data_IF_800048447973
#
_entry.id   IF_800048447973
#
_cell.length_a   1.000
_cell.length_b   1.000
_cell.length_c   1.000
_cell.angle_alpha   90.00
_cell.angle_beta   90.00
_cell.angle_gamma   90.00
#
_symmetry.space_group_name_H-M   'P 1'
#
loop_
_entity.id
_entity.type
_entity.pdbx_description
1 polymer ?
#
# COMPACT_ATOMS: atom_id res chain seq x y z
N UNK A 1 -16.30 12.29 10.23
CA UNK A 1 -16.52 11.55 8.82
C UNK A 1 -15.56 10.37 9.06
N UNK A 2 -15.49 9.42 8.31
CA UNK A 2 -13.82 8.55 7.63
C UNK A 2 -13.57 9.80 6.58
N UNK A 3 -14.06 10.12 5.94
CA UNK A 3 -13.22 11.14 4.77
C UNK A 3 -12.27 12.21 5.48
N UNK A 4 -12.44 12.99 6.52
CA UNK A 4 -11.49 14.00 6.88
C UNK A 4 -10.26 13.51 7.81
N UNK A 5 -10.39 12.22 8.04
CA UNK A 5 -9.18 10.96 8.50
C UNK A 5 -8.38 11.44 6.93
N UNK A 6 -8.68 10.76 6.47
CA UNK A 6 -8.06 10.72 5.09
C UNK A 6 -7.68 11.74 4.17
N UNK A 7 -8.28 12.88 4.37
CA UNK A 7 -7.97 14.09 3.73
C UNK A 7 -6.91 14.71 4.51
N UNK A 8 -6.78 14.14 5.62
CA UNK A 8 -5.38 15.00 6.58
C UNK A 8 -4.34 14.15 6.02
N UNK A 9 -4.13 13.10 5.74
CA UNK A 9 -2.90 12.04 5.54
C UNK A 9 -2.83 12.20 4.21
N UNK A 10 -3.58 12.44 3.13
CA UNK A 10 -3.56 12.34 1.20
C UNK A 10 -2.40 13.67 0.90
N UNK A 11 -1.59 12.77 0.02
CA UNK A 11 -0.56 13.78 -0.50
C UNK A 11 -1.71 14.91 -1.27
N UNK A 12 -0.40 16.01 -1.00
CA UNK A 12 -1.56 17.08 -1.89
C UNK A 12 -1.37 16.83 -3.91
N UNK A 13 -2.79 17.06 -4.31
CA UNK A 13 -2.89 16.44 -5.08
C UNK A 13 -2.01 17.19 -6.56
N UNK A 14 -1.73 18.70 -6.48
CA UNK A 14 -0.69 19.31 -7.21
C UNK A 14 0.43 18.85 -7.23
N UNK A 15 0.96 18.21 -6.37
CA UNK A 15 2.61 18.02 -5.86
C UNK A 15 2.43 16.52 -6.80
N UNK A 16 1.25 15.59 -6.77
CA UNK A 16 1.50 14.45 -7.38
C UNK A 16 0.90 14.58 -9.29
N UNK A 17 0.60 15.70 -9.53
CA UNK A 17 0.23 16.17 -10.94
C UNK A 17 1.77 16.65 -11.32
N UNK A 18 2.03 17.06 -10.81
CA UNK A 18 3.55 17.68 -10.83
C UNK A 18 4.68 16.80 -11.06
N UNK A 19 4.73 15.68 -10.92
CA UNK A 19 5.41 14.40 -10.79
C UNK A 19 6.29 14.48 -12.16
N UNK A 20 7.34 14.07 -12.14
CA UNK A 20 7.83 13.82 -13.33
C UNK A 20 7.42 12.07 -14.13
N UNK A 21 7.83 11.62 -12.81
CA UNK A 21 7.38 10.22 -12.61
C UNK A 21 6.21 9.75 -13.39
N UNK A 22 5.07 10.55 -12.82
CA UNK A 22 3.57 10.37 -13.29
C UNK A 22 3.03 11.18 -14.46
N UNK A 23 4.46 12.06 -15.34
CA UNK A 23 3.75 12.60 -16.53
C UNK A 23 3.72 11.36 -17.51
N UNK A 24 4.38 10.30 -17.71
CA UNK A 24 3.74 9.09 -18.58
C UNK A 24 2.49 8.70 -18.48
N UNK A 25 1.92 8.77 -17.64
CA UNK A 25 0.37 8.40 -17.56
C UNK A 25 -0.43 9.31 -18.23
N UNK A 26 -0.40 10.60 -18.17
CA UNK A 26 -0.53 11.62 -19.30
C UNK A 26 -2.33 12.06 -18.74
N UNK A 27 -3.34 12.17 -19.93
CA UNK A 27 -4.80 12.33 -19.04
C UNK A 27 -5.09 11.59 -18.44
N UNK A 28 -4.72 10.54 -17.79
CA UNK A 28 -5.25 9.74 -17.10
C UNK A 28 -5.47 9.98 -15.43
N UNK A 29 -4.18 10.82 -15.45
CA UNK A 29 -4.14 11.39 -14.03
C UNK A 29 -5.03 12.14 -13.33
N UNK A 30 -5.92 12.87 -14.89
CA UNK A 30 -6.36 14.10 -14.38
C UNK A 30 -8.15 13.56 -14.31
N UNK A 31 -8.58 12.39 -14.84
CA UNK A 31 -9.82 11.71 -14.24
C UNK A 31 -10.06 12.40 -13.01
N UNK A 32 -11.27 12.93 -12.85
CA UNK A 32 -12.10 13.29 -11.90
C UNK A 32 -12.41 11.64 -10.42
N UNK A 33 -12.48 10.97 -11.04
CA UNK A 33 -12.74 10.04 -10.45
C UNK A 33 -11.86 9.03 -9.27
N UNK A 34 -10.91 9.35 -9.94
CA UNK A 34 -9.62 8.97 -8.87
C UNK A 34 -9.03 9.32 -8.14
N UNK A 35 -9.39 10.57 -7.74
CA UNK A 35 -9.75 12.12 -6.37
C UNK A 35 -10.91 11.65 -5.74
N UNK A 36 -11.65 11.22 -6.06
CA UNK A 36 -12.81 11.13 -4.95
C UNK A 36 -12.54 9.93 -4.07
N UNK A 37 -13.26 10.34 -2.78
CA UNK A 37 -13.14 10.01 -1.30
C UNK A 37 -14.45 8.45 -1.27
N UNK A 38 -14.53 7.77 -2.08
CA UNK A 38 -15.77 6.74 -1.26
C UNK A 38 -14.74 5.25 -0.97
N UNK A 39 -16.19 4.29 -0.43
CA UNK A 39 -14.87 3.42 0.67
C UNK A 39 -14.84 2.02 -0.64
N UNK A 40 -14.96 2.20 -1.80
CA UNK A 40 -14.69 1.36 -3.09
C UNK A 40 -13.01 1.91 -3.65
N UNK A 41 -13.55 3.05 -3.72
CA UNK A 41 -11.97 3.82 -3.98
C UNK A 41 -11.03 3.52 -3.23
N UNK A 42 -11.42 4.29 -1.86
CA UNK A 42 -9.87 4.24 -0.93
C UNK A 42 -10.09 2.59 -0.77
N UNK A 43 -10.38 1.13 -0.69
CA UNK A 43 -10.38 0.23 -0.26
C UNK A 43 -9.17 -0.28 -1.11
N UNK A 44 -9.67 0.05 -2.11
CA UNK A 44 -8.73 -0.35 -3.95
C UNK A 44 -7.44 0.46 -3.65
N UNK A 45 -7.20 1.53 -3.32
CA UNK A 45 -6.35 1.96 -3.04
C UNK A 45 -5.48 1.75 -2.43
N UNK A 46 -6.01 1.39 -0.99
CA UNK A 46 -5.08 0.78 0.29
C UNK A 46 -4.69 -0.96 -0.42
N UNK A 47 -5.28 -1.33 -1.25
CA UNK A 47 -4.62 -2.52 -2.12
C UNK A 47 -3.13 -2.64 -2.54
N UNK A 48 -3.79 -1.55 -3.66
CA UNK A 48 -3.01 -1.22 -4.62
C UNK A 48 -1.26 -0.54 -4.14
N UNK A 49 -1.60 0.24 -3.04
CA UNK A 49 -0.66 1.33 -2.57
C UNK A 49 0.36 0.03 -1.58
N UNK A 50 -0.25 -0.25 -1.06
CA UNK A 50 0.84 -1.84 -0.02
C UNK A 50 0.96 -2.81 -0.67
N UNK A 51 0.55 -3.17 -1.92
CA UNK A 51 1.28 -4.32 -2.63
C UNK A 51 2.31 -3.58 -3.66
N UNK A 52 2.43 -2.19 -4.28
CA UNK A 52 3.48 -1.62 -4.61
C UNK A 52 4.30 -1.49 -3.63
N UNK A 53 4.01 -0.97 -2.54
CA UNK A 53 5.30 -0.60 -1.59
C UNK A 53 5.87 -1.98 -1.13
N UNK A 54 5.26 -3.26 -1.29
CA UNK A 54 6.71 -4.38 -0.99
C UNK A 54 6.94 -4.87 -2.59
N UNK A 55 7.00 -4.08 -3.88
CA UNK A 55 7.42 -4.55 -5.03
C UNK A 55 8.85 -3.97 -5.08
N UNK A 56 9.71 -4.16 -4.83
CA UNK A 56 11.30 -3.95 -4.50
C UNK A 56 11.89 -3.57 -6.08
N UNK A 57 10.83 -2.41 -7.02
CA UNK A 57 10.62 -1.84 -7.71
C UNK A 57 11.41 -0.05 -8.10
N UNK A 58 12.28 0.44 -8.79
CA UNK A 58 12.68 1.88 -8.64
C UNK A 58 11.66 2.79 -8.85
N UNK A 59 10.31 2.62 -9.46
CA UNK A 59 9.39 3.06 -9.65
C UNK A 59 8.56 3.10 -8.99
N UNK A 60 8.24 2.70 -7.96
CA UNK A 60 7.27 1.77 -7.34
C UNK A 60 5.78 3.27 -7.37
N UNK A 61 6.00 4.48 -7.28
CA UNK A 61 5.02 5.53 -7.73
C UNK A 61 4.68 5.16 -9.16
N UNK A 62 5.27 4.77 -9.72
CA UNK A 62 4.57 4.62 -10.94
C UNK A 62 3.69 3.76 -11.40
N UNK A 63 4.11 2.09 -10.42
CA UNK A 63 3.41 1.15 -10.02
C UNK A 63 1.89 1.24 -9.76
N UNK A 64 2.13 1.63 -8.28
CA UNK A 64 1.33 2.45 -7.90
C UNK A 64 0.07 3.16 -8.36
N UNK A 65 0.57 3.58 -9.18
CA UNK A 65 -0.40 4.85 -10.29
C UNK A 65 -0.99 3.87 -11.22
N UNK A 66 0.11 3.14 -11.87
CA UNK A 66 -0.87 1.74 -13.04
C UNK A 66 -1.76 1.51 -12.94
N UNK A 67 -1.39 0.89 -11.21
CA UNK A 67 -2.11 -0.16 -10.82
C UNK A 67 -3.53 0.33 -11.02
N UNK A 68 -3.70 1.57 -9.86
CA UNK A 68 -4.85 2.24 -8.86
C UNK A 68 -5.89 2.87 -10.25
N UNK A 69 -5.41 3.33 -11.19
CA UNK A 69 -5.96 3.66 -12.24
C UNK A 69 -6.71 3.17 -13.14
N UNK A 70 -6.78 1.32 -13.33
CA UNK A 70 -7.60 0.50 -14.16
C UNK A 70 -8.84 -0.13 -13.13
N UNK A 71 -8.14 0.21 -11.98
CA UNK A 71 -9.37 -0.48 -10.64
C UNK A 71 -9.53 0.70 -10.16
N UNK A 72 -9.78 2.27 -11.00
CA UNK A 72 -10.83 2.99 -10.15
C UNK A 72 -9.87 3.07 -8.56
N UNK A 73 -8.64 3.28 -8.41
CA UNK A 73 -8.97 2.99 -6.76
C UNK A 73 -8.39 4.87 -6.50
N UNK A 74 -8.48 5.39 -5.49
CA UNK A 74 -7.87 6.38 -4.95
C UNK A 74 -6.33 6.91 -5.34
N UNK A 75 -6.42 7.57 -6.38
CA UNK A 75 -4.86 7.76 -6.61
C UNK A 75 -3.54 8.45 -5.86
N UNK A 76 -4.01 9.55 -4.94
CA UNK A 76 -3.73 10.07 -4.04
C UNK A 76 -2.82 8.91 -2.81
N UNK A 77 -4.04 8.33 -2.08
CA UNK A 77 -3.77 7.29 -1.13
C UNK A 77 -3.14 6.10 -2.18
N UNK A 78 -3.06 6.04 -3.21
CA UNK A 78 -1.92 4.65 -3.35
C UNK A 78 -1.16 5.05 -3.59
N UNK A 79 -0.58 6.20 -4.19
CA UNK A 79 0.80 6.53 -4.06
C UNK A 79 1.42 7.23 -3.01
N UNK A 80 0.32 7.49 -2.10
CA UNK A 80 1.41 7.51 -0.76
C UNK A 80 1.59 6.56 0.01
N UNK A 81 0.85 5.54 0.19
CA UNK A 81 1.21 4.32 0.60
C UNK A 81 2.60 4.02 0.22
N UNK A 82 2.90 4.13 -0.88
CA UNK A 82 4.47 3.46 -1.63
C UNK A 82 5.41 3.98 -0.35
N UNK A 83 5.21 5.42 0.28
CA UNK A 83 5.92 5.53 1.27
C UNK A 83 6.30 5.10 2.87
N UNK A 84 5.40 3.97 2.70
CA UNK A 84 5.52 2.97 3.91
C UNK A 84 7.24 2.34 3.54
N UNK A 85 7.18 1.89 2.60
CA UNK A 85 8.80 1.74 2.25
C UNK A 85 9.40 3.34 1.92
N UNK A 86 10.49 3.35 3.10
CA UNK A 86 11.24 4.50 2.66
C UNK A 86 12.65 3.91 3.22
N UNK A 87 13.83 5.07 3.46
CA UNK A 87 15.19 4.41 3.67
C UNK A 87 15.36 3.60 5.00
N UNK A 88 14.37 4.21 6.15
CA UNK A 88 14.64 3.86 7.37
C UNK A 88 13.90 2.28 8.17
N UNK A 89 12.59 2.52 6.75
CA UNK A 89 11.57 0.86 7.00
C UNK A 89 12.18 -0.10 6.04
N UNK A 90 13.04 0.17 4.93
CA UNK A 90 13.39 -0.61 3.90
C UNK A 90 14.12 -2.05 4.81
N UNK A 91 15.13 -1.52 5.40
CA UNK A 91 15.70 -2.81 5.83
C UNK A 91 14.94 -4.19 6.59
N UNK A 92 14.05 -3.27 7.62
CA UNK A 92 13.39 -4.60 8.69
C UNK A 92 12.39 -5.02 7.64
N UNK A 93 11.75 -4.30 6.39
CA UNK A 93 10.60 -4.51 5.82
C UNK A 93 11.36 -5.72 4.52
N UNK A 94 12.28 -5.26 4.00
CA UNK A 94 13.04 -6.47 3.07
C UNK A 94 13.19 -7.71 3.69
N UNK A 95 14.02 -7.83 5.30
CA UNK A 95 14.60 -8.62 5.64
C UNK A 95 13.15 -9.41 5.99
N UNK A 96 12.00 -9.04 6.38
CA UNK A 96 10.76 -10.11 6.59
C UNK A 96 10.22 -10.65 5.19
N UNK A 97 10.24 -9.99 4.09
CA UNK A 97 9.84 -10.23 2.92
C UNK A 97 10.80 -11.22 2.47
N UNK A 98 12.10 -11.35 2.90
CA UNK A 98 13.22 -12.30 2.06
C UNK A 98 12.89 -13.47 3.10
N UNK A 99 12.77 -13.35 4.76
CA UNK A 99 12.67 -14.87 5.55
C UNK A 99 11.07 -15.46 4.67
N UNK A 100 10.31 -14.56 4.55
CA UNK A 100 9.10 -15.34 4.43
C UNK A 100 9.12 -15.76 2.96
N UNK A 101 9.79 -15.36 2.08
CA UNK A 101 10.60 -16.15 0.68
C UNK A 101 11.04 -17.32 0.61
N UNK A 102 12.11 -17.16 1.95
CA UNK A 102 13.24 -17.99 2.31
C UNK A 102 12.47 -19.62 3.14
N UNK A 103 11.23 -19.10 3.46
CA UNK A 103 10.94 -20.00 4.14
C UNK A 103 9.90 -20.62 3.12
N UNK A 104 8.99 -20.48 2.39
CA UNK A 104 8.33 -20.94 1.31
C UNK A 104 8.89 -21.70 0.22
N UNK A 105 10.46 -21.11 -0.27
CA UNK A 105 10.99 -22.07 -0.62
C UNK A 105 11.89 -23.19 0.34
N UNK A 106 11.77 -23.08 1.12
CA UNK A 106 12.52 -24.27 2.42
C UNK A 106 14.03 -24.43 2.39
N UNK A 107 14.55 -23.32 2.02
CA UNK A 107 16.10 -22.58 2.04
C UNK A 107 16.75 -22.70 3.36
N UNK A 108 17.62 -23.21 3.67
CA UNK A 108 18.73 -22.83 5.08
C UNK A 108 18.52 -21.95 5.03
N UNK A 109 18.76 -21.30 6.73
CA UNK A 109 19.27 -20.19 6.87
C UNK A 109 20.55 -19.29 6.88
N UNK A 110 20.86 -18.18 6.35
CA UNK A 110 21.83 -17.84 5.60
C UNK A 110 23.10 -17.74 7.10
N UNK A 111 24.29 -18.59 6.28
CA UNK A 111 25.22 -18.74 7.70
C UNK A 111 26.03 -17.09 7.29
N UNK A 112 26.07 -16.03 8.00
CA UNK A 112 27.18 -15.23 7.50
C UNK A 112 28.67 -15.85 7.78
N UNK A 113 29.61 -15.27 7.14
CA UNK A 113 30.92 -15.48 6.76
C UNK A 113 31.31 -15.06 8.15
N UNK A 114 32.85 -15.75 9.13
CA UNK A 114 33.89 -14.86 9.61
C UNK A 114 34.36 -13.51 8.73
N UNK A 115 34.42 -13.57 7.71
CA UNK A 115 34.89 -12.34 6.72
C UNK A 115 33.97 -12.12 5.53
N UNK A 116 33.33 -10.70 5.34
CA UNK A 116 32.80 -10.23 4.23
C UNK A 116 33.46 -10.31 3.52
N UNK A 117 33.74 -10.59 2.25
CA UNK A 117 34.50 -10.51 1.02
C UNK A 117 33.38 -10.53 0.11
N UNK A 118 34.10 -9.40 -1.05
CA UNK A 118 32.87 -9.07 -2.15
C UNK A 118 32.65 -10.27 -3.06
N UNK A 119 33.46 -11.14 -3.29
CA UNK A 119 33.04 -12.67 -3.91
C UNK A 119 31.79 -13.31 -3.30
N UNK A 120 31.75 -13.46 -2.18
CA UNK A 120 30.52 -13.96 -0.98
C UNK A 120 29.02 -12.52 -1.57
N UNK A 121 29.39 -11.68 -1.21
CA UNK A 121 28.42 -10.25 -1.47
C UNK A 121 28.04 -11.38 -2.28
N UNK A 122 28.53 -11.49 -3.86
CA UNK A 122 28.03 -11.35 -5.48
C UNK A 122 27.41 -12.91 -5.36
N UNK A 123 27.72 -13.74 -4.92
CA UNK A 123 27.49 -15.19 -4.66
C UNK A 123 26.02 -15.35 -4.16
N UNK A 124 26.07 -14.58 -3.04
CA UNK A 124 24.63 -14.43 -2.02
C UNK A 124 24.13 -14.02 -2.57
N UNK A 125 24.13 -12.46 -3.27
CA UNK A 125 23.11 -11.90 -4.19
C UNK A 125 22.62 -12.04 -4.96
N UNK A 126 23.21 -13.33 -5.76
CA UNK A 126 22.95 -13.74 -6.78
C UNK A 126 21.87 -15.28 -6.47
N UNK A 127 21.72 -15.63 -5.01
CA UNK A 127 21.22 -16.70 -4.18
C UNK A 127 19.32 -15.66 -3.83
N UNK A 128 20.13 -14.86 -3.24
CA UNK A 128 18.96 -14.16 -2.08
C UNK A 128 17.38 -13.14 -3.20
N UNK A 129 18.28 -13.29 -4.22
CA UNK A 129 16.77 -12.46 -5.09
C UNK A 129 15.62 -13.15 -5.16
N UNK A 130 15.79 -14.78 -5.64
CA UNK A 130 14.16 -15.66 -5.79
C UNK A 130 14.06 -15.48 -4.59
N UNK A 131 14.27 -15.48 -3.60
CA UNK A 131 13.05 -15.61 -2.27
C UNK A 131 12.94 -14.27 -1.78
N UNK A 132 13.80 -13.66 -2.26
CA UNK A 132 13.07 -11.71 -1.99
C UNK A 132 11.99 -11.43 -2.95
N UNK A 133 12.15 -11.82 -4.06
CA UNK A 133 11.51 -11.63 -4.47
C UNK A 133 9.85 -12.21 -4.47
N UNK A 134 10.35 -13.37 -3.99
CA UNK A 134 8.60 -14.29 -3.88
C UNK A 134 8.22 -13.88 -2.53
N UNK A 135 8.91 -13.51 -2.25
CA UNK A 135 8.43 -13.16 -0.86
C UNK A 135 7.96 -11.54 -0.48
N UNK A 136 8.30 -10.42 -1.18
CA UNK A 136 8.13 -9.68 -1.42
C UNK A 136 6.42 -9.42 -1.95
N UNK A 137 6.46 -10.46 -3.05
CA UNK A 137 5.04 -10.79 -3.73
C UNK A 137 3.87 -11.56 -2.90
N UNK A 138 4.20 -12.25 -1.99
CA UNK A 138 3.32 -13.12 -1.62
C UNK A 138 2.74 -11.92 0.14
N UNK A 139 3.92 -11.10 0.72
CA UNK A 139 4.10 -10.68 1.50
C UNK A 139 2.79 -8.86 1.09
N UNK A 140 3.23 -8.70 -0.24
CA UNK A 140 2.76 -7.87 -0.97
C UNK A 140 0.73 -7.95 -1.13
N UNK A 141 0.68 -9.21 -1.54
CA UNK A 141 -0.68 -9.83 -1.87
C UNK A 141 -1.35 -9.85 -0.66
N UNK A 142 -0.99 -10.42 0.31
CA UNK A 142 -1.35 -10.59 1.82
C UNK A 142 -1.65 -9.15 2.33
N UNK A 143 -1.00 -8.24 2.13
CA UNK A 143 -1.03 -7.14 2.89
C UNK A 143 -2.41 -6.27 1.77
N UNK A 144 -1.75 -6.50 0.52
CA UNK A 144 -2.95 -5.84 -0.27
C UNK A 144 -4.42 -6.54 -0.07
N UNK A 145 -4.64 -7.54 -0.10
CA UNK A 145 -6.19 -8.13 0.59
C UNK A 145 -5.94 -7.56 2.08
N UNK A 146 -5.58 -7.41 2.98
CA UNK A 146 -5.46 -7.40 4.19
C UNK A 146 -5.79 -5.72 4.58
N UNK A 147 -5.39 -5.03 3.44
CA UNK A 147 -5.71 -3.70 3.60
C UNK A 147 -7.19 -2.90 2.86
N UNK A 148 -7.51 -4.18 1.83
CA UNK A 148 -8.87 -3.89 1.49
C UNK A 148 -10.03 -4.10 2.22
N UNK A 149 -9.41 -5.57 3.20
CA UNK A 149 -10.53 -5.89 3.67
C UNK A 149 -11.06 -5.12 4.90
N UNK A 150 -9.40 -4.46 5.79
CA UNK A 150 -9.78 -3.89 7.13
C UNK A 150 -10.62 -2.39 6.46
N UNK A 151 -10.11 -1.39 5.72
CA UNK A 151 -10.73 -0.41 5.17
C UNK A 151 -12.06 -0.65 5.07
N UNK A 152 -12.55 -1.95 3.94
CA UNK A 152 -14.55 -2.34 3.84
C UNK A 152 -14.87 -2.37 5.51
N UNK A 153 -14.12 -2.94 6.22
CA UNK A 153 -14.37 -3.61 7.53
C UNK A 153 -14.83 -1.90 8.53
N UNK A 154 -13.83 -1.39 8.50
CA UNK A 154 -13.96 0.26 9.22
C UNK A 154 -14.71 0.92 8.51
N UNK A 155 -15.20 1.49 7.16
CA UNK A 155 -16.51 1.93 6.80
C UNK A 155 -17.38 1.68 7.23
N UNK A 156 -17.67 0.15 7.19
CA UNK A 156 -19.00 -0.56 7.34
C UNK A 156 -19.20 -0.05 9.12
N UNK A 157 -18.27 -0.43 9.58
CA UNK A 157 -18.26 -0.14 11.70
C UNK A 157 -18.67 1.15 11.30
N UNK A 158 -18.35 2.21 11.03
CA UNK A 158 -17.84 3.81 11.17
C UNK A 158 -19.75 4.25 10.48
N UNK A 159 -20.12 3.44 9.38
CA UNK A 159 -21.12 3.72 8.77
C UNK A 159 -22.45 3.37 9.77
N UNK A 160 -22.65 2.24 10.97
CA UNK A 160 -23.54 1.58 11.49
C UNK A 160 -23.26 2.27 12.83
N UNK A 161 -22.34 2.79 13.26
CA UNK A 161 -22.50 3.59 14.40
C UNK A 161 -22.62 5.18 14.27
N UNK A 162 -22.50 5.58 13.04
CA UNK A 162 -22.98 6.73 12.80
C UNK A 162 -24.67 6.83 12.29
N UNK A 163 -25.34 5.85 11.83
CA UNK A 163 -26.74 5.30 12.19
C UNK A 163 -27.26 5.75 13.04
N UNK A 164 -26.70 4.90 14.14
CA UNK A 164 -27.28 4.29 15.62
C UNK A 164 -27.26 6.00 16.41
N UNK A 165 -26.16 6.75 16.34
CA UNK A 165 -26.18 7.54 16.69
C UNK A 165 -27.24 9.02 16.28
N UNK A 166 -27.56 9.07 15.06
CA UNK A 166 -28.81 9.61 14.39
C UNK A 166 -30.15 9.22 14.81
N UNK A 167 -29.89 7.73 14.88
CA UNK A 167 -31.77 6.93 15.34
C UNK A 167 -31.87 7.55 16.94
N UNK A 168 -30.65 7.54 17.82
CA UNK A 168 -30.73 8.11 19.24
C UNK A 168 -31.52 9.34 19.39
N UNK A 169 -30.98 10.34 18.35
CA UNK A 169 -31.04 11.98 18.35
C UNK A 169 -32.51 12.36 17.92
N UNK A 170 -33.09 11.55 16.94
CA UNK A 170 -34.68 11.75 16.41
C UNK A 170 -35.51 11.16 17.45
N UNK A 171 -34.90 10.14 18.28
CA UNK A 171 -36.03 9.52 19.21
C UNK A 171 -36.09 10.27 20.45
N UNK A 172 -35.27 11.10 20.55
CA UNK A 172 -35.01 11.83 21.87
C UNK A 172 -35.93 13.17 21.28
N UNK A 173 -35.37 13.89 20.50
CA UNK A 173 -36.16 14.67 19.53
C UNK A 173 -38.08 14.33 19.39
N UNK A 174 -38.33 12.94 19.34
CA UNK A 174 -40.01 13.03 19.75
C UNK A 174 -40.26 12.35 20.93
N UNK A 175 -39.82 12.96 21.73
CA UNK A 175 -40.34 12.62 23.19
C UNK A 175 -40.27 14.16 24.08
N UNK A 176 -39.37 15.17 23.45
CA UNK A 176 -39.28 16.25 24.04
C UNK A 176 -40.56 17.57 23.02
#
# INVERSE_FOLDING_TARGET
MPRRIFKRYMPDPERIRGDKSLRFLGKLIHDPNLWHLNRHSVARAMAVGLFAAFIPLPMQMLLAAALAIPIRGNLPISIGLVWLTNPITMPPVFYCTYKMGAWLMHLPPITLPEHLSMAWITDELATLWQPFLLGSLVVGILSAILGYSLTMLYWRWWVRRSWQKRQHLRRQQRLS
#
